data_IF_788509937549
#
_entry.id   IF_788509937549
#
_cell.length_a   1.000
_cell.length_b   1.000
_cell.length_c   1.000
_cell.angle_alpha   90.00
_cell.angle_beta   90.00
_cell.angle_gamma   90.00
#
_symmetry.space_group_name_H-M   'P 1'
#
loop_
_entity.id
_entity.type
_entity.pdbx_description
1 polymer ?
#
# COMPACT_ATOMS: atom_id res chain seq x y z
N UNK A 1 10.45 -6.55 17.46
CA UNK A 1 10.87 -5.84 16.20
C UNK A 1 9.83 -6.16 15.06
N UNK A 2 8.87 -5.31 14.79
CA UNK A 2 7.62 -5.38 14.29
C UNK A 2 7.75 -5.89 12.71
N UNK A 3 7.81 -6.64 12.30
CA UNK A 3 7.64 -7.44 10.52
C UNK A 3 6.86 -6.63 10.01
N UNK A 4 7.34 -5.04 9.93
CA UNK A 4 6.44 -4.58 8.74
C UNK A 4 6.78 -4.16 7.51
N UNK A 5 6.45 -4.46 6.52
CA UNK A 5 5.68 -3.96 5.04
C UNK A 5 5.38 -3.34 4.40
N UNK A 6 5.53 -3.34 2.87
CA UNK A 6 4.62 -2.19 2.51
C UNK A 6 3.96 -2.63 1.48
N UNK A 7 2.49 -2.82 0.94
CA UNK A 7 1.87 -3.69 -0.02
C UNK A 7 0.51 -2.57 -0.89
N UNK A 8 0.44 -2.83 -1.92
CA UNK A 8 -0.62 -1.59 -2.17
C UNK A 8 -2.04 -2.19 -1.18
N UNK A 9 -2.70 -0.41 -1.58
CA UNK A 9 -3.78 -0.93 -0.84
C UNK A 9 -5.34 -0.98 -1.28
N UNK A 10 -4.64 -1.63 -2.72
CA UNK A 10 -6.06 -2.24 -3.52
C UNK A 10 -5.50 -2.32 -5.14
N UNK A 11 -6.49 -2.30 -5.95
CA UNK A 11 -6.52 -2.28 -7.21
C UNK A 11 -5.73 -0.88 -7.77
N UNK A 12 -5.29 -0.80 -8.75
CA UNK A 12 -4.64 0.72 -9.19
C UNK A 12 -4.59 0.26 -10.71
N UNK A 13 -5.62 1.48 -11.12
CA UNK A 13 -5.00 1.72 -12.75
C UNK A 13 -4.55 2.86 -13.18
N UNK A 14 -3.41 2.85 -14.03
CA UNK A 14 -2.82 4.55 -14.63
C UNK A 14 -2.89 4.66 -16.02
N UNK A 15 -3.23 5.38 -16.66
CA UNK A 15 -2.72 5.63 -18.10
C UNK A 15 -1.77 6.81 -18.26
N UNK A 16 -0.42 6.76 -19.10
CA UNK A 16 0.57 7.20 -19.85
C UNK A 16 0.20 6.87 -21.27
N UNK A 17 0.75 8.43 -21.81
CA UNK A 17 0.64 8.25 -23.16
C UNK A 17 2.13 9.18 -23.81
N UNK A 18 2.85 8.40 -24.79
CA UNK A 18 3.84 9.01 -25.34
C UNK A 18 4.21 9.02 -26.73
N UNK A 19 4.12 9.99 -27.56
CA UNK A 19 3.63 9.67 -29.06
C UNK A 19 2.98 8.60 -29.34
N UNK A 20 2.00 9.36 -29.04
CA UNK A 20 0.47 8.30 -29.41
C UNK A 20 0.48 6.80 -29.00
N UNK A 21 1.82 6.67 -28.45
CA UNK A 21 1.33 4.93 -27.47
C UNK A 21 0.61 5.42 -26.40
N UNK A 22 0.27 3.75 -25.40
CA UNK A 22 -0.87 4.24 -24.97
C UNK A 22 -0.38 2.91 -23.57
N UNK A 23 0.06 3.04 -22.43
CA UNK A 23 0.23 2.53 -21.75
C UNK A 23 -0.38 2.59 -20.56
N UNK A 24 -0.90 1.55 -19.93
CA UNK A 24 -2.18 0.81 -19.14
C UNK A 24 -1.47 0.64 -18.29
N UNK A 25 -0.72 1.12 -17.08
CA UNK A 25 -0.07 0.26 -15.73
C UNK A 25 -1.31 0.05 -14.82
N UNK A 26 -1.27 -1.23 -14.53
CA UNK A 26 -2.48 -2.09 -13.36
C UNK A 26 -1.43 -2.70 -12.17
N UNK A 27 -2.05 -2.49 -10.92
CA UNK A 27 -1.25 -2.63 -9.89
C UNK A 27 -2.37 -3.58 -9.31
N UNK A 28 -1.83 -4.73 -8.35
CA UNK A 28 -3.01 -5.52 -8.19
C UNK A 28 -2.14 -6.23 -6.54
N UNK A 29 -2.86 -6.04 -5.65
CA UNK A 29 -2.61 -7.14 -4.31
C UNK A 29 -2.54 -8.25 -4.60
N UNK A 30 -1.40 -8.96 -4.54
CA UNK A 30 -1.49 -10.58 -4.15
C UNK A 30 -0.40 -11.44 -3.42
N UNK A 31 -0.99 -11.72 -2.95
CA UNK A 31 0.11 -13.03 -1.93
C UNK A 31 1.15 -14.42 -2.19
N UNK A 32 0.74 -14.39 -3.72
CA UNK A 32 0.90 -15.98 -4.12
C UNK A 32 1.67 -16.00 -5.59
N UNK A 33 2.61 -15.96 -5.94
CA UNK A 33 2.79 -16.93 -7.82
C UNK A 33 1.30 -16.70 -8.21
N UNK A 34 1.02 -17.87 -8.27
CA UNK A 34 -0.43 -18.13 -9.13
C UNK A 34 -1.46 -17.12 -8.78
N UNK A 35 -1.54 -16.36 -8.32
CA UNK A 35 -2.05 -15.10 -7.93
C UNK A 35 -1.88 -14.10 -8.79
N UNK A 36 -0.29 -13.89 -8.71
CA UNK A 36 -0.12 -12.87 -10.03
C UNK A 36 -0.28 -13.50 -11.14
N UNK A 37 -0.11 -14.70 -11.67
CA UNK A 37 -0.04 -15.45 -13.10
C UNK A 37 -1.95 -15.37 -13.62
N UNK A 38 -2.91 -15.38 -12.44
CA UNK A 38 -4.00 -15.07 -12.62
C UNK A 38 -4.71 -14.08 -12.87
N UNK A 39 -3.91 -12.89 -12.36
CA UNK A 39 -4.05 -11.25 -12.97
C UNK A 39 -3.48 -11.48 -13.82
N UNK A 40 -2.28 -11.82 -14.75
CA UNK A 40 -1.69 -11.30 -15.59
C UNK A 40 -2.21 -11.86 -16.65
N UNK A 41 -2.97 -13.11 -16.47
CA UNK A 41 -4.26 -13.53 -17.75
C UNK A 41 -5.31 -12.91 -17.61
N UNK A 42 -5.81 -12.73 -16.87
CA UNK A 42 -6.92 -11.64 -16.75
C UNK A 42 -6.88 -10.49 -17.68
N UNK A 43 -5.71 -9.89 -17.53
CA UNK A 43 -5.46 -8.45 -18.17
C UNK A 43 -5.13 -8.46 -19.33
N UNK A 44 -4.11 -9.55 -20.01
CA UNK A 44 -4.22 -10.22 -21.48
C UNK A 44 -5.65 -10.44 -22.09
N UNK A 45 -6.89 -11.12 -20.91
CA UNK A 45 -7.70 -11.30 -22.10
C UNK A 45 -8.39 -10.44 -22.00
N UNK A 46 -8.66 -9.34 -20.69
CA UNK A 46 -8.77 -8.17 -21.49
C UNK A 46 -8.48 -6.94 -22.01
N UNK A 47 -7.58 -7.40 -22.02
CA UNK A 47 -7.14 -5.99 -23.43
C UNK A 47 -6.19 -6.94 -24.95
N UNK A 48 -6.82 -8.24 -25.17
CA UNK A 48 -6.21 -9.14 -25.87
C UNK A 48 -5.94 -8.87 -27.30
N UNK A 49 -6.57 -7.63 -27.71
CA UNK A 49 -6.05 -6.56 -29.16
C UNK A 49 -4.39 -5.97 -28.77
N UNK A 50 -4.16 -5.66 -27.54
CA UNK A 50 -3.03 -5.01 -27.45
C UNK A 50 -1.33 -6.28 -27.57
N UNK A 51 -0.50 -5.71 -27.79
CA UNK A 51 0.71 -6.65 -28.34
C UNK A 51 1.30 -7.18 -27.43
N UNK A 52 1.74 -6.03 -26.05
CA UNK A 52 2.53 -6.56 -25.17
C UNK A 52 2.02 -5.89 -24.01
N UNK A 53 2.07 -7.14 -22.61
CA UNK A 53 1.53 -6.88 -21.97
C UNK A 53 3.07 -7.20 -20.50
N UNK A 54 3.58 -6.30 -20.60
CA UNK A 54 4.79 -6.34 -19.72
C UNK A 54 4.55 -6.46 -17.99
N UNK A 55 5.14 -7.45 -17.46
CA UNK A 55 4.49 -7.43 -16.20
C UNK A 55 6.24 -7.63 -15.33
N UNK A 56 5.96 -6.83 -13.98
CA UNK A 56 6.32 -7.62 -13.23
C UNK A 56 6.13 -7.49 -11.48
N UNK A 57 6.29 -8.75 -10.77
CA UNK A 57 5.80 -8.86 -9.44
C UNK A 57 7.04 -9.19 -8.37
N UNK A 58 6.25 -9.21 -7.08
CA UNK A 58 6.97 -9.02 -5.75
C UNK A 58 6.32 -9.87 -4.91
N UNK A 59 6.39 -11.31 -4.50
CA UNK A 59 5.91 -11.99 -3.37
C UNK A 59 7.13 -12.17 -2.22
N UNK A 60 6.57 -11.51 -1.18
CA UNK A 60 7.55 -11.71 0.00
C UNK A 60 7.58 -13.01 0.79
N UNK A 61 6.65 -13.16 1.15
CA UNK A 61 6.94 -15.44 1.16
C UNK A 61 7.40 -16.26 -0.09
N UNK A 62 8.62 -16.63 0.19
CA UNK A 62 9.30 -17.39 -1.13
C UNK A 62 10.29 -16.42 -1.27
N UNK A 63 10.15 -15.35 -1.67
CA UNK A 63 11.11 -14.06 -1.68
C UNK A 63 11.24 -14.43 -3.92
N UNK A 64 10.06 -14.05 -3.83
CA UNK A 64 9.63 -14.20 -5.64
C UNK A 64 9.75 -12.64 -5.93
N UNK A 65 11.02 -12.57 -6.92
CA UNK A 65 10.69 -11.89 -8.11
C UNK A 65 10.62 -12.35 -9.22
N UNK A 66 10.01 -11.50 -10.56
CA UNK A 66 9.95 -12.39 -11.59
C UNK A 66 8.98 -10.59 -12.30
N UNK A 67 9.79 -10.54 -14.05
CA UNK A 67 9.42 -9.76 -14.34
C UNK A 67 9.53 -10.58 -16.28
N UNK A 68 9.03 -9.80 -16.88
CA UNK A 68 8.82 -10.17 -18.19
C UNK A 68 8.43 -8.75 -19.21
N UNK A 69 9.54 -8.43 -20.14
CA UNK A 69 9.82 -7.45 -21.26
C UNK A 69 8.15 -8.05 -22.66
N UNK A 70 7.45 -9.03 -22.22
CA UNK A 70 6.69 -9.49 -23.03
C UNK A 70 7.25 -9.63 -24.74
N UNK A 71 8.09 -9.28 -25.03
CA UNK A 71 8.45 -9.42 -26.67
C UNK A 71 8.99 -7.59 -26.80
N UNK A 72 9.10 -6.70 -25.73
CA UNK A 72 9.65 -5.93 -25.92
C UNK A 72 10.72 -5.77 -26.10
N UNK A 73 11.90 -4.58 -26.51
CA UNK A 73 13.03 -5.25 -26.69
C UNK A 73 13.68 -5.08 -24.85
N UNK A 74 14.78 -6.34 -24.76
CA UNK A 74 15.18 -6.92 -23.28
C UNK A 74 15.36 -5.68 -22.46
N UNK A 75 14.76 -5.62 -21.24
CA UNK A 75 15.52 -4.85 -19.92
C UNK A 75 14.58 -3.47 -19.87
N UNK A 76 13.63 -3.13 -21.08
CA UNK A 76 13.25 -2.06 -21.47
C UNK A 76 11.49 -1.73 -20.89
N UNK A 77 11.41 -3.03 -20.27
CA UNK A 77 9.80 -2.65 -19.85
C UNK A 77 9.87 -3.65 -18.20
N UNK A 78 9.90 -4.63 -18.22
CA UNK A 78 9.74 -5.14 -17.07
C UNK A 78 10.43 -5.27 -15.82
N UNK A 79 11.80 -5.07 -16.05
CA UNK A 79 13.02 -4.45 -15.41
C UNK A 79 12.83 -3.27 -14.85
N UNK A 80 12.50 -1.86 -16.03
CA UNK A 80 12.67 -0.72 -15.08
C UNK A 80 10.61 -0.54 -14.05
N UNK A 81 10.19 -1.69 -14.56
CA UNK A 81 8.45 -1.97 -13.43
C UNK A 81 9.16 -2.49 -12.12
N UNK A 82 9.84 -3.56 -12.51
CA UNK A 82 10.39 -3.83 -10.90
C UNK A 82 11.09 -3.00 -10.46
N UNK A 83 11.31 -2.21 -10.86
CA UNK A 83 12.77 -0.99 -10.04
C UNK A 83 11.89 -0.29 -9.04
N UNK A 84 10.37 -0.03 -9.91
CA UNK A 84 9.73 1.12 -9.15
C UNK A 84 9.08 0.41 -7.70
N UNK A 85 8.56 -0.73 -8.06
CA UNK A 85 8.35 -1.66 -7.14
C UNK A 85 9.43 -2.26 -5.48
N UNK A 86 10.53 -2.20 -6.40
CA UNK A 86 11.51 -2.20 -5.09
C UNK A 86 12.13 -1.49 -4.59
N UNK A 87 11.99 0.00 -5.47
CA UNK A 87 12.34 1.84 -4.63
C UNK A 87 11.84 1.69 -4.24
N UNK A 88 10.21 1.46 -3.97
CA UNK A 88 9.03 2.28 -3.08
C UNK A 88 9.05 0.95 -2.01
N UNK A 89 10.00 0.01 -2.11
CA UNK A 89 9.74 -1.02 -1.24
C UNK A 89 8.02 -1.92 -0.86
N UNK A 90 7.73 -2.21 -2.13
CA UNK A 90 6.06 -2.71 -2.09
C UNK A 90 6.51 -4.20 -2.23
N UNK A 91 6.03 -5.20 -1.56
CA UNK A 91 5.83 -6.48 -1.66
C UNK A 91 4.45 -6.75 -1.89
N UNK A 92 4.25 -7.77 -2.37
CA UNK A 92 2.55 -8.55 -2.50
C UNK A 92 2.19 -8.36 -3.78
N UNK A 93 2.86 -7.91 -4.79
CA UNK A 93 2.16 -7.09 -6.06
C UNK A 93 2.25 -7.68 -6.93
N UNK A 94 1.37 -7.35 -8.26
CA UNK A 94 1.31 -7.57 -9.40
C UNK A 94 1.31 -6.58 -10.11
N UNK A 95 2.34 -5.98 -10.45
CA UNK A 95 2.41 -5.13 -12.29
C UNK A 95 2.08 -5.62 -13.36
N UNK A 96 0.89 -5.17 -14.19
CA UNK A 96 1.07 -5.32 -15.65
C UNK A 96 0.91 -3.81 -16.46
N UNK A 97 1.73 -3.78 -17.14
CA UNK A 97 1.62 -2.92 -18.05
C UNK A 97 1.26 -3.02 -19.82
N UNK A 98 0.05 -2.92 -19.91
CA UNK A 98 -0.63 -2.85 -21.15
C UNK A 98 -0.14 -1.92 -22.51
N UNK A 99 0.19 -2.10 -23.56
CA UNK A 99 0.75 -1.42 -24.34
C UNK A 99 0.13 -1.36 -25.82
N UNK A 100 -0.60 -0.12 -26.08
CA UNK A 100 -0.88 0.10 -27.67
C UNK A 100 0.03 0.80 -28.35
N UNK A 101 0.61 0.48 -29.45
CA UNK A 101 1.72 1.14 -30.10
C UNK A 101 1.27 2.15 -30.65
N UNK A 102 1.54 3.44 -30.87
CA UNK A 102 1.39 4.69 -31.64
C UNK A 102 1.44 4.93 -32.89
N UNK A 103 2.08 4.28 -33.89
CA UNK A 103 3.07 4.28 -34.93
C UNK A 103 4.01 4.98 -35.30
N UNK A 104 5.17 5.44 -33.66
CA UNK A 104 6.47 6.10 -33.62
C UNK A 104 7.10 5.16 -32.44
N UNK A 105 8.15 4.62 -33.08
CA UNK A 105 9.15 4.53 -32.00
C UNK A 105 9.44 5.31 -31.11
N UNK A 106 9.47 5.03 -30.05
CA UNK A 106 10.12 5.51 -28.57
C UNK A 106 11.21 5.33 -28.49
N UNK A 107 12.59 4.33 -29.29
CA UNK A 107 13.65 3.56 -28.94
C UNK A 107 14.05 3.44 -27.40
N UNK A 108 14.90 2.71 -26.72
CA UNK A 108 14.78 2.19 -25.29
C UNK A 108 14.88 2.89 -24.57
N UNK A 109 15.80 3.94 -24.42
CA UNK A 109 14.91 5.24 -23.27
C UNK A 109 13.67 5.69 -23.28
N UNK A 110 12.88 5.77 -24.52
CA UNK A 110 11.23 6.03 -24.24
C UNK A 110 10.85 5.18 -23.46
N UNK A 111 11.05 4.02 -23.91
CA UNK A 111 10.19 2.33 -23.53
C UNK A 111 10.54 2.55 -21.94
N UNK A 112 11.29 2.25 -21.37
CA UNK A 112 12.07 2.36 -20.15
C UNK A 112 11.35 3.71 -19.06
N UNK A 113 11.44 4.72 -19.60
CA UNK A 113 10.10 5.67 -19.11
C UNK A 113 9.12 5.57 -19.17
N UNK A 114 8.44 4.79 -19.90
CA UNK A 114 7.21 4.77 -20.48
C UNK A 114 6.99 4.03 -19.24
N UNK A 115 7.30 2.79 -19.28
CA UNK A 115 6.94 1.65 -18.23
C UNK A 115 7.50 2.12 -17.04
N UNK A 116 8.44 2.74 -16.69
CA UNK A 116 8.80 3.52 -15.52
C UNK A 116 7.48 3.94 -14.82
N UNK A 117 6.42 4.92 -15.70
CA UNK A 117 5.85 6.26 -15.59
C UNK A 117 4.89 5.40 -15.32
N UNK A 118 4.41 4.55 -16.29
CA UNK A 118 3.39 3.85 -16.26
C UNK A 118 2.73 2.94 -14.81
N UNK A 119 3.99 2.30 -14.16
CA UNK A 119 4.09 1.58 -13.35
C UNK A 119 3.65 2.39 -11.79
N UNK A 120 4.09 3.60 -11.94
CA UNK A 120 3.96 4.79 -10.89
C UNK A 120 3.10 5.44 -11.05
N UNK A 121 2.17 5.59 -11.90
CA UNK A 121 0.82 5.89 -12.29
C UNK A 121 0.00 4.74 -11.23
N UNK A 122 -0.50 3.30 -11.66
CA UNK A 122 -0.68 2.24 -11.42
C UNK A 122 -0.37 2.31 -9.27
N UNK A 123 1.02 2.61 -9.40
CA UNK A 123 1.19 2.27 -7.97
C UNK A 123 0.76 3.39 -6.97
N UNK A 124 0.36 4.58 -7.12
CA UNK A 124 -0.04 5.70 -7.32
C UNK A 124 -1.50 5.69 -6.80
N UNK A 125 -2.59 5.18 -7.90
CA UNK A 125 -3.90 4.63 -7.61
C UNK A 125 -4.36 4.04 -7.26
N UNK A 126 -3.43 2.99 -6.61
CA UNK A 126 -3.56 1.57 -5.93
C UNK A 126 -3.34 2.09 -4.64
N UNK A 127 -2.90 3.22 -4.19
CA UNK A 127 -2.20 3.76 -2.75
C UNK A 127 -1.47 2.33 -2.10
N UNK A 128 -1.06 2.88 -1.07
CA UNK A 128 -0.16 1.99 -0.05
C UNK A 128 -0.79 2.03 1.08
N UNK A 129 -0.58 0.20 1.63
CA UNK A 129 -0.94 -0.02 2.62
C UNK A 129 0.88 -0.79 3.53
N UNK A 130 0.57 -0.07 4.86
CA UNK A 130 1.85 -0.63 5.79
C UNK A 130 1.12 -1.54 6.69
N UNK A 131 1.34 -2.72 6.48
CA UNK A 131 1.58 -4.36 7.37
C UNK A 131 2.18 -3.76 8.31
N UNK A 132 1.46 -4.07 9.66
CA UNK A 132 2.41 -4.47 10.87
C UNK A 132 1.26 -4.76 12.08
N UNK A 133 1.71 -5.26 12.76
CA UNK A 133 1.18 -6.07 13.98
C UNK A 133 0.70 -3.78 14.88
N UNK A 134 -0.48 -3.95 15.53
CA UNK A 134 -1.41 -2.52 16.21
C UNK A 134 -1.63 -3.37 17.12
N UNK A 135 -1.51 -2.77 17.89
CA UNK A 135 -2.34 -3.13 19.75
C UNK A 135 -3.79 -2.21 19.53
N UNK A 136 -4.57 -2.70 19.77
CA UNK A 136 -6.07 -1.80 20.26
C UNK A 136 -6.47 -2.04 21.57
N UNK A 137 -6.28 -0.64 21.95
CA UNK A 137 -6.51 0.07 22.73
C UNK A 137 -8.18 0.91 23.25
N UNK A 138 -8.67 0.13 24.78
CA UNK A 138 -9.83 1.20 24.79
C UNK A 138 -9.53 2.13 26.31
N UNK A 139 -9.94 3.56 25.57
CA UNK A 139 -9.70 4.43 26.58
C UNK A 139 -10.89 5.00 27.03
N UNK A 140 -10.82 5.35 28.28
CA UNK A 140 -12.06 5.68 29.06
C UNK A 140 -11.74 7.37 29.80
N UNK A 141 -12.78 7.96 29.01
CA UNK A 141 -12.19 9.69 29.77
C UNK A 141 -13.51 10.36 30.39
N UNK A 142 -13.73 11.18 30.75
CA UNK A 142 -14.75 12.52 30.86
C UNK A 142 -15.17 12.92 29.51
N UNK A 143 -16.15 13.21 29.52
CA UNK A 143 -16.11 14.23 28.03
C UNK A 143 -15.30 15.65 28.53
N UNK A 144 -14.86 16.15 29.80
CA UNK A 144 -14.57 17.33 29.50
C UNK A 144 -12.84 17.48 28.89
N UNK A 145 -12.35 15.96 29.09
CA UNK A 145 -11.04 15.33 28.62
C UNK A 145 -10.81 14.62 27.40
N UNK A 146 -12.05 14.46 26.42
CA UNK A 146 -12.06 13.66 24.92
C UNK A 146 -11.60 15.14 24.04
N UNK A 147 -11.45 15.82 24.06
CA UNK A 147 -10.61 16.84 23.43
C UNK A 147 -9.26 17.18 23.67
N UNK A 148 -8.58 17.14 24.87
CA UNK A 148 -7.31 16.59 25.29
C UNK A 148 -6.75 15.53 24.47
N UNK A 149 -7.85 14.02 25.04
CA UNK A 149 -7.66 12.35 24.30
C UNK A 149 -7.22 12.79 22.84
N UNK A 150 -8.39 13.18 21.94
CA UNK A 150 -8.06 13.17 20.55
C UNK A 150 -6.47 13.94 19.68
N UNK A 151 -6.54 15.38 20.59
CA UNK A 151 -5.08 15.67 20.63
C UNK A 151 -3.87 15.15 20.34
N UNK A 152 -3.92 14.00 21.64
CA UNK A 152 -2.95 13.80 22.17
C UNK A 152 -2.46 12.44 20.94
N UNK A 153 -3.58 11.35 20.63
CA UNK A 153 -3.55 10.23 19.70
C UNK A 153 -2.49 10.61 18.73
N UNK A 154 -2.44 11.65 17.13
CA UNK A 154 -2.21 11.44 16.31
C UNK A 154 -0.30 12.13 16.22
N UNK A 155 -0.21 12.42 17.48
CA UNK A 155 1.27 12.47 18.07
C UNK A 155 1.72 10.90 18.28
N UNK A 156 1.40 9.76 18.63
CA UNK A 156 1.66 8.81 18.57
C UNK A 156 1.21 7.63 17.84
N UNK A 157 1.08 8.21 16.78
CA UNK A 157 0.75 7.43 15.51
C UNK A 157 -0.70 6.55 16.19
N UNK A 158 -1.42 7.50 16.90
CA UNK A 158 -2.75 6.42 17.52
C UNK A 158 -3.96 6.59 16.33
N UNK A 159 -5.29 6.20 15.87
CA UNK A 159 -5.64 6.19 15.28
C UNK A 159 -7.03 5.71 15.92
N UNK A 160 -8.28 7.04 15.83
CA UNK A 160 -9.29 6.43 16.63
C UNK A 160 -10.14 5.36 15.55
N UNK A 161 -10.47 4.46 15.91
CA UNK A 161 -11.42 3.75 14.77
C UNK A 161 -13.23 3.62 15.79
N UNK A 162 -13.55 3.75 16.62
CA UNK A 162 -14.32 4.20 17.06
C UNK A 162 -14.66 5.00 18.47
N UNK A 163 -15.86 5.68 18.72
CA UNK A 163 -16.27 6.66 19.91
C UNK A 163 -17.36 6.36 20.04
N UNK A 164 -17.37 5.47 22.11
CA UNK A 164 -18.52 5.62 22.12
C UNK A 164 -19.06 6.71 23.54
N UNK A 165 -20.32 6.86 23.22
CA UNK A 165 -20.64 7.72 24.08
C UNK A 165 -21.45 7.42 25.28
N UNK A 166 -21.47 7.24 26.42
CA UNK A 166 -22.04 6.79 27.43
C UNK A 166 -22.45 7.46 28.78
N UNK A 167 -22.12 7.19 29.88
CA UNK A 167 -21.77 7.64 31.31
C UNK A 167 -20.66 8.73 30.96
N UNK A 168 -19.53 7.93 30.98
CA UNK A 168 -18.01 8.53 29.96
C UNK A 168 -18.20 7.94 28.90
N UNK A 169 -17.07 8.56 28.47
CA UNK A 169 -16.57 8.33 26.38
C UNK A 169 -15.79 7.18 26.62
N UNK A 170 -15.93 6.54 25.86
CA UNK A 170 -14.91 5.21 25.28
C UNK A 170 -14.71 5.37 23.88
N UNK A 171 -13.52 5.41 23.93
CA UNK A 171 -12.56 5.39 22.39
C UNK A 171 -11.83 3.98 22.20
N UNK A 172 -12.35 3.47 21.30
CA UNK A 172 -11.37 2.26 20.78
C UNK A 172 -10.33 2.93 19.68
N UNK A 173 -8.87 2.78 19.82
CA UNK A 173 -8.16 3.04 18.92
C UNK A 173 -6.96 2.27 18.60
N UNK A 174 -6.19 2.38 17.38
CA UNK A 174 -5.01 1.51 17.15
C UNK A 174 -3.91 2.61 16.80
N UNK A 175 -2.81 1.67 17.77
CA UNK A 175 -1.63 2.22 17.45
C UNK A 175 -0.41 1.22 17.01
N UNK A 176 1.01 1.49 16.42
CA UNK A 176 1.20 0.34 16.79
C UNK A 176 2.49 -0.52 17.54
N UNK A 177 2.60 -1.50 17.70
CA UNK A 177 2.71 -2.38 18.77
C UNK A 177 3.85 -1.81 19.47
N UNK A 178 4.23 -1.59 20.63
CA UNK A 178 5.63 -0.98 21.22
C UNK A 178 5.05 -0.07 21.67
N UNK A 179 3.92 0.88 21.00
CA UNK A 179 3.78 2.76 21.41
C UNK A 179 2.85 2.85 22.99
N UNK A 180 2.11 1.41 23.45
CA UNK A 180 0.92 1.41 24.36
C UNK A 180 1.91 2.11 25.70
N UNK A 181 2.73 2.00 26.10
CA UNK A 181 3.24 2.69 27.49
C UNK A 181 3.81 4.15 27.26
N UNK A 182 4.10 4.49 26.54
CA UNK A 182 4.58 6.25 25.70
C UNK A 182 3.81 7.05 25.64
N UNK A 183 2.02 6.16 24.81
CA UNK A 183 0.51 6.72 25.05
C UNK A 183 0.05 6.76 26.09
N UNK A 184 0.05 6.32 27.02
CA UNK A 184 -0.46 5.43 28.50
C UNK A 184 0.33 6.81 29.52
N UNK A 185 1.63 6.82 29.01
CA UNK A 185 2.50 8.00 30.10
C UNK A 185 1.77 9.41 29.62
N UNK A 186 2.14 9.55 28.40
CA UNK A 186 1.47 11.08 27.73
C UNK A 186 -0.21 11.48 28.46
N UNK A 187 -0.85 10.49 28.20
CA UNK A 187 -2.39 10.62 28.54
C UNK A 187 -2.57 10.54 30.50
N UNK A 188 -1.37 9.82 30.81
CA UNK A 188 -1.88 10.00 32.54
C UNK A 188 -0.77 11.44 32.52
N UNK A 189 -0.44 11.61 32.30
CA UNK A 189 0.35 13.32 32.32
C UNK A 189 -0.66 14.64 31.78
N UNK A 190 -1.13 14.63 30.98
CA UNK A 190 -2.35 15.40 30.58
C UNK A 190 -3.50 15.74 31.16
N UNK A 191 -3.83 14.39 31.47
CA UNK A 191 -5.05 14.31 32.50
C UNK A 191 -4.92 13.90 33.86
N UNK A 192 -3.89 14.08 34.85
CA UNK A 192 -3.99 14.06 35.70
C UNK A 192 -4.03 12.72 35.92
N UNK A 193 -3.97 11.39 35.41
CA UNK A 193 -4.83 10.05 35.42
C UNK A 193 -5.88 10.45 35.35
N UNK A 194 -7.08 11.29 35.14
CA UNK A 194 -8.43 10.82 35.15
C UNK A 194 -8.33 10.09 33.58
N UNK A 195 -7.82 9.39 33.16
CA UNK A 195 -7.69 8.84 31.86
C UNK A 195 -7.65 7.55 31.90
N UNK A 196 -8.34 6.34 31.80
CA UNK A 196 -7.85 4.81 31.82
C UNK A 196 -7.61 4.40 30.80
N UNK A 197 -6.70 3.35 30.56
CA UNK A 197 -6.60 2.35 29.64
C UNK A 197 -6.25 1.22 29.43
N UNK A 198 -6.49 0.93 28.25
CA UNK A 198 -6.73 -0.73 28.51
C UNK A 198 -5.97 -1.47 27.54
N UNK A 199 -5.13 -2.00 27.23
CA UNK A 199 -4.87 -2.76 26.61
C UNK A 199 -5.73 -4.34 26.06
N UNK A 200 -6.28 -4.28 24.45
CA UNK A 200 -7.60 -5.18 24.14
C UNK A 200 -6.54 -6.21 23.94
N UNK A 201 -6.47 -6.42 22.64
CA UNK A 201 -5.69 -6.82 21.40
C UNK A 201 -4.50 -6.42 20.78
N UNK A 202 -3.60 -8.03 20.19
CA UNK A 202 -2.71 -7.16 19.44
C UNK A 202 -3.24 -7.61 17.72
N UNK A 203 -3.57 -7.10 16.85
CA UNK A 203 -3.76 -7.32 15.51
C UNK A 203 -2.93 -6.70 14.33
N UNK A 204 -2.70 -8.12 13.39
CA UNK A 204 -1.97 -7.70 12.40
C UNK A 204 -2.68 -7.13 11.24
N UNK A 205 -2.31 -5.98 10.38
CA UNK A 205 -3.28 -5.62 9.78
C UNK A 205 -2.73 -4.37 9.14
N UNK A 206 -3.45 -3.90 7.76
CA UNK A 206 -2.98 -3.15 6.89
C UNK A 206 -3.44 -1.30 7.06
N UNK A 207 -2.58 -0.30 7.31
CA UNK A 207 -2.82 0.90 7.40
C UNK A 207 -2.33 1.35 6.74
N UNK A 208 -3.88 2.36 5.97
CA UNK A 208 -3.24 3.17 4.63
C UNK A 208 -2.44 4.35 5.07
N UNK A 209 -1.69 4.43 4.47
CA UNK A 209 0.16 5.68 4.27
C UNK A 209 -0.85 6.88 3.11
N UNK A 210 -0.46 6.39 1.89
CA UNK A 210 -1.49 7.17 0.82
C UNK A 210 -2.04 6.73 -0.02
#
# INVERSE_FOLDING_TARGET
MNDSYLVPAGYGEGLYEDRRSKFIGEIFPVETPEEAIARIAEVKAKYRDARHHCYAYIIREGNYMRYSDDGEPQGTAGMPMLDVLRRENITNVCCVVTRYFGGVLLGTGGLVRAYTKSAQLGLEAAGINQMSSYSVLLITCPYSLLGVVQNILPEHDCMTDDIEYAADVTLTVTLPEGGEEALAAALRDATSAAVDVEVMESRFMGRRLR
#
